data_IF_665886410478
#
_entry.id   IF_665886410478
#
_cell.length_a   1.000
_cell.length_b   1.000
_cell.length_c   1.000
_cell.angle_alpha   90.00
_cell.angle_beta   90.00
_cell.angle_gamma   90.00
#
_symmetry.space_group_name_H-M   'P 1'
#
loop_
_entity.id
_entity.type
_entity.pdbx_description
1 polymer ?
#
# COMPACT_ATOMS: atom_id res chain seq x y z
N UNK A 1 41.45 28.41 -16.17
CA UNK A 1 40.30 27.88 -15.11
C UNK A 1 40.11 27.01 -16.34
N UNK A 2 40.01 25.58 -15.72
CA UNK A 2 39.00 24.12 -16.43
C UNK A 2 37.59 24.38 -15.97
N UNK A 3 36.62 24.25 -16.73
CA UNK A 3 35.48 24.47 -17.21
C UNK A 3 34.74 22.93 -16.41
N UNK A 4 33.93 23.12 -14.88
CA UNK A 4 33.86 22.23 -14.09
C UNK A 4 33.29 21.42 -15.03
N UNK A 5 33.76 19.80 -14.86
CA UNK A 5 32.48 18.96 -15.29
C UNK A 5 31.26 18.59 -14.98
N UNK A 6 30.21 19.15 -15.62
CA UNK A 6 28.92 18.84 -15.52
C UNK A 6 28.89 17.20 -15.24
N UNK A 7 28.19 16.57 -13.64
CA UNK A 7 27.91 15.45 -12.99
C UNK A 7 26.30 15.06 -14.35
N UNK A 8 26.87 13.89 -14.89
CA UNK A 8 25.71 13.63 -15.61
C UNK A 8 24.42 13.16 -14.60
N UNK A 9 23.23 13.77 -14.71
CA UNK A 9 22.08 13.43 -14.42
C UNK A 9 20.96 11.73 -14.40
N UNK A 10 21.91 10.60 -13.60
CA UNK A 10 21.52 9.50 -14.08
C UNK A 10 22.15 8.56 -13.48
N UNK A 11 23.42 8.71 -12.40
CA UNK A 11 24.20 7.94 -12.10
C UNK A 11 23.84 8.06 -10.14
N UNK A 12 23.00 8.70 -9.94
CA UNK A 12 22.38 8.39 -8.43
C UNK A 12 21.54 7.39 -7.82
N UNK A 13 21.94 7.02 -6.20
CA UNK A 13 20.46 6.54 -6.09
C UNK A 13 19.11 6.53 -6.38
N UNK A 14 18.31 5.51 -6.81
CA UNK A 14 16.76 6.22 -6.86
C UNK A 14 16.62 7.39 -5.91
N UNK A 15 15.49 8.15 -6.70
CA UNK A 15 14.96 9.14 -5.85
C UNK A 15 13.42 8.17 -5.04
N UNK A 16 12.86 8.56 -4.16
CA UNK A 16 12.43 8.20 -3.46
C UNK A 16 11.28 7.80 -3.39
N UNK A 17 11.06 8.65 -4.61
CA UNK A 17 9.53 8.67 -5.71
C UNK A 17 9.49 7.71 -6.51
N UNK A 18 10.98 7.25 -8.13
CA UNK A 18 10.84 6.85 -8.93
C UNK A 18 10.81 5.38 -7.56
N UNK A 19 11.15 5.18 -6.49
CA UNK A 19 11.17 4.11 -5.50
C UNK A 19 9.22 3.65 -5.56
N UNK A 20 8.93 4.42 -5.14
CA UNK A 20 7.22 4.86 -4.80
C UNK A 20 6.70 4.26 -6.24
N UNK A 21 7.20 4.99 -7.08
CA UNK A 21 6.70 4.19 -8.57
C UNK A 21 6.35 2.99 -8.80
N UNK A 22 7.81 2.08 -8.75
CA UNK A 22 8.01 1.27 -9.15
C UNK A 22 7.68 0.18 -8.04
N UNK A 23 7.17 0.56 -6.60
CA UNK A 23 6.24 -0.51 -5.94
C UNK A 23 5.08 -0.05 -6.08
N UNK A 24 4.29 0.86 -6.27
CA UNK A 24 3.28 1.00 -7.28
C UNK A 24 2.85 -0.03 -8.11
N UNK A 25 3.62 0.22 -9.41
CA UNK A 25 3.51 -0.76 -10.31
C UNK A 25 3.52 -2.22 -10.19
N UNK A 26 4.65 -2.51 -9.50
CA UNK A 26 4.93 -3.95 -9.02
C UNK A 26 3.77 -4.42 -8.17
N UNK A 27 2.76 -3.41 -7.40
CA UNK A 27 1.87 -3.94 -6.86
C UNK A 27 0.48 -4.30 -7.74
N UNK A 28 0.34 -3.09 -8.36
CA UNK A 28 -0.90 -3.07 -10.01
C UNK A 28 -0.37 -4.40 -10.66
N UNK A 29 0.67 -4.66 -10.39
CA UNK A 29 0.94 -5.78 -11.85
C UNK A 29 0.45 -7.16 -10.81
N UNK A 30 0.61 -7.31 -9.63
CA UNK A 30 0.73 -8.39 -8.98
C UNK A 30 -0.91 -8.81 -8.98
N UNK A 31 -1.58 -7.52 -8.83
CA UNK A 31 -3.15 -7.39 -8.52
C UNK A 31 -3.94 -7.87 -9.95
N UNK A 32 -3.42 -7.34 -11.32
CA UNK A 32 -3.48 -7.56 -12.37
C UNK A 32 -3.56 -9.11 -12.82
N UNK A 33 -2.50 -9.87 -12.16
CA UNK A 33 -2.34 -11.44 -12.65
C UNK A 33 -2.92 -12.25 -12.06
N UNK A 34 -3.59 -11.59 -10.36
CA UNK A 34 -4.06 -12.37 -9.75
C UNK A 34 -5.69 -12.60 -10.37
N UNK A 35 -6.22 -11.25 -10.69
CA UNK A 35 -7.88 -11.06 -11.24
C UNK A 35 -7.73 -11.83 -12.49
N UNK A 36 -6.34 -12.10 -13.15
CA UNK A 36 -6.97 -12.43 -14.73
C UNK A 36 -6.80 -14.11 -14.38
N UNK A 37 -6.08 -14.35 -12.82
CA UNK A 37 -6.39 -16.13 -12.94
C UNK A 37 -7.60 -16.20 -11.91
N UNK A 38 -8.41 -15.16 -11.82
CA UNK A 38 -9.66 -14.86 -11.07
C UNK A 38 -11.11 -15.79 -11.71
N UNK A 39 -11.13 -15.72 -12.69
CA UNK A 39 -11.91 -16.56 -13.60
C UNK A 39 -11.92 -18.28 -14.10
N UNK A 40 -10.48 -18.69 -12.76
CA UNK A 40 -10.68 -19.89 -12.57
C UNK A 40 -10.43 -19.98 -11.09
N UNK A 41 -11.55 -21.17 -10.38
CA UNK A 41 -11.53 -21.30 -9.18
C UNK A 41 -10.74 -21.89 -8.60
N UNK A 42 -9.60 -21.32 -8.69
CA UNK A 42 -8.34 -22.34 -7.77
C UNK A 42 -7.94 -21.15 -6.75
N UNK A 43 -8.26 -21.65 -5.44
CA UNK A 43 -7.98 -20.98 -3.62
C UNK A 43 -6.38 -20.60 -3.92
N UNK A 44 -5.97 -19.48 -3.71
CA UNK A 44 -4.40 -19.18 -3.13
C UNK A 44 -4.28 -20.44 -2.59
N UNK A 45 -2.69 -20.45 -2.88
CA UNK A 45 -2.09 -21.27 -1.60
C UNK A 45 -1.54 -20.14 -0.08
N UNK A 46 -1.15 -20.98 0.66
CA UNK A 46 -0.86 -19.91 1.65
C UNK A 46 0.55 -19.25 1.51
N UNK A 47 1.36 -19.61 1.09
CA UNK A 47 2.47 -18.61 0.39
C UNK A 47 1.48 -17.29 -0.18
N UNK A 48 1.14 -17.58 -1.37
CA UNK A 48 0.42 -16.22 -2.13
C UNK A 48 -0.51 -15.53 -1.14
N UNK A 49 -1.42 -16.02 -0.41
CA UNK A 49 -1.98 -15.35 0.76
C UNK A 49 -1.21 -14.71 1.63
N UNK A 50 0.01 -15.21 2.17
CA UNK A 50 1.04 -14.41 3.26
C UNK A 50 1.51 -13.25 2.61
N UNK A 51 1.80 -13.34 1.06
CA UNK A 51 2.05 -12.08 0.70
C UNK A 51 1.69 -11.33 0.13
N UNK A 52 -0.18 -11.44 -0.39
CA UNK A 52 -1.06 -10.45 -0.41
C UNK A 52 -1.55 -9.50 0.81
N UNK A 53 -1.33 -10.86 1.66
CA UNK A 53 -1.33 -9.85 3.38
C UNK A 53 -0.63 -8.98 3.62
N UNK A 54 0.46 -9.17 3.61
CA UNK A 54 1.64 -8.60 3.54
C UNK A 54 1.96 -6.99 3.20
N UNK A 55 1.30 -7.36 1.66
CA UNK A 55 1.20 -6.33 0.42
C UNK A 55 -0.01 -5.69 1.11
N UNK A 56 -1.17 -5.85 1.46
CA UNK A 56 -1.76 -4.99 2.29
C UNK A 56 -1.93 -4.16 3.28
N UNK A 57 -1.01 -4.61 4.20
CA UNK A 57 -0.10 -4.35 5.37
C UNK A 57 0.73 -2.65 4.83
N UNK A 58 1.87 -3.10 3.82
CA UNK A 58 2.63 -2.07 3.07
C UNK A 58 1.98 -1.01 2.70
N UNK A 59 0.66 -0.98 2.24
CA UNK A 59 -0.25 -0.36 1.43
C UNK A 59 -1.11 0.55 2.06
N UNK A 60 -1.44 -0.23 3.13
CA UNK A 60 -1.95 0.41 4.63
C UNK A 60 -1.31 1.77 4.98
N UNK A 61 0.00 1.16 5.28
CA UNK A 61 1.08 2.16 6.53
C UNK A 61 1.52 3.24 5.25
N UNK A 62 2.14 2.70 3.99
CA UNK A 62 2.36 3.70 3.01
C UNK A 62 1.03 4.94 2.88
N UNK A 63 -0.24 4.50 2.60
CA UNK A 63 -1.57 5.38 2.35
C UNK A 63 -1.81 6.07 3.36
N UNK A 64 -1.12 6.04 4.70
CA UNK A 64 -1.35 7.19 5.84
C UNK A 64 -0.11 8.17 5.53
N UNK A 65 1.20 7.74 5.18
CA UNK A 65 1.99 8.43 5.07
C UNK A 65 2.09 9.65 3.72
N UNK A 66 1.47 9.36 2.55
CA UNK A 66 1.14 9.46 1.71
C UNK A 66 -0.21 10.53 1.39
N UNK A 67 0.10 11.96 0.71
CA UNK A 67 -0.95 13.03 0.45
C UNK A 67 -1.51 12.82 -0.93
N UNK A 68 -2.94 13.54 -0.67
CA UNK A 68 -2.62 13.96 -2.49
C UNK A 68 -3.46 12.90 -3.75
N UNK A 69 -3.16 12.87 -4.24
CA UNK A 69 -3.51 11.63 -5.50
C UNK A 69 -2.81 10.58 -5.29
N UNK A 70 -1.35 10.59 -4.63
CA UNK A 70 -0.63 9.76 -4.45
C UNK A 70 -1.15 8.62 -3.54
N UNK A 71 -1.93 9.33 -2.00
CA UNK A 71 -2.62 8.60 -0.67
C UNK A 71 -3.97 7.88 -1.97
N UNK A 72 -4.39 8.30 -2.53
CA UNK A 72 -5.82 7.86 -3.42
C UNK A 72 -5.25 6.75 -3.95
N UNK A 73 -4.21 6.99 -4.88
CA UNK A 73 -3.78 5.78 -5.74
C UNK A 73 -3.23 4.87 -5.10
N UNK A 74 -2.80 4.58 -4.04
CA UNK A 74 -1.99 3.56 -2.63
C UNK A 74 -3.59 3.02 -2.32
N UNK A 75 -4.56 3.82 -1.59
CA UNK A 75 -5.82 3.30 -1.10
C UNK A 75 -6.64 2.72 -2.40
N UNK A 76 -6.52 3.22 -3.35
CA UNK A 76 -7.43 2.11 -4.81
C UNK A 76 -6.76 1.15 -4.55
N UNK A 77 -5.89 0.39 -4.87
CA UNK A 77 -4.90 -0.74 -4.71
C UNK A 77 -5.40 -1.27 -3.54
N UNK A 78 -5.38 -1.31 -2.11
CA UNK A 78 -5.62 -1.62 -1.32
C UNK A 78 -7.08 -1.89 -1.34
N UNK A 79 -8.10 -1.07 -1.82
CA UNK A 79 -8.97 -1.59 -1.65
C UNK A 79 -9.60 -2.63 -2.54
N UNK A 80 -8.67 -2.60 -3.73
CA UNK A 80 -8.99 -3.83 -4.97
C UNK A 80 -8.32 -5.01 -4.50
N UNK A 81 -6.66 -5.17 -3.64
CA UNK A 81 -6.34 -5.98 -3.05
C UNK A 81 -7.72 -6.93 -1.86
N UNK A 82 -7.99 -6.21 -1.05
CA UNK A 82 -8.85 -6.48 -0.20
C UNK A 82 -10.26 -7.21 -1.07
N UNK A 83 -10.71 -6.51 -1.90
CA UNK A 83 -12.04 -7.04 -3.17
C UNK A 83 -11.38 -8.71 -3.24
N UNK A 84 -9.81 -8.67 -3.82
CA UNK A 84 -9.19 -9.84 -3.96
C UNK A 84 -9.13 -11.15 -2.94
N UNK A 85 -8.63 -11.03 -1.51
CA UNK A 85 -8.65 -11.55 -0.22
C UNK A 85 -9.91 -12.41 -0.38
N UNK A 86 -10.72 -11.50 -0.06
CA UNK A 86 -12.77 -11.54 0.30
C UNK A 86 -12.69 -12.26 -0.94
N UNK A 87 -12.75 -12.42 -2.22
CA UNK A 87 -13.31 -13.53 -3.15
C UNK A 87 -12.85 -14.79 -3.09
N UNK A 88 -11.36 -15.05 -2.62
CA UNK A 88 -10.51 -16.16 -2.66
C UNK A 88 -10.87 -16.46 -1.05
N UNK A 89 -11.74 -16.47 -0.56
CA UNK A 89 -11.87 -16.78 1.01
C UNK A 89 -11.19 -16.57 2.20
N UNK A 90 -10.21 -15.06 2.10
CA UNK A 90 -9.45 -15.02 3.15
C UNK A 90 -10.35 -13.98 3.95
N UNK A 91 -10.42 -14.25 5.14
CA UNK A 91 -11.21 -13.47 6.71
C UNK A 91 -10.07 -12.03 6.60
N UNK A 92 -10.77 -11.31 6.07
CA UNK A 92 -10.72 -9.34 6.36
C UNK A 92 -9.36 -9.44 7.07
N UNK A 93 -8.32 -8.90 6.81
CA UNK A 93 -7.72 -7.87 7.94
C UNK A 93 -8.18 -6.69 8.32
N UNK A 94 -8.48 -6.71 9.80
CA UNK A 94 -9.26 -5.71 10.60
C UNK A 94 -9.39 -4.15 10.05
N UNK A 95 -10.09 -3.28 10.31
CA UNK A 95 -10.67 -2.44 10.17
C UNK A 95 -9.61 -1.34 10.61
N UNK A 96 -9.34 -0.68 9.60
CA UNK A 96 -8.36 0.46 9.98
C UNK A 96 -8.84 1.66 11.05
N UNK A 97 -8.36 1.81 11.99
CA UNK A 97 -8.98 2.79 12.38
C UNK A 97 -8.72 3.81 11.95
N UNK A 98 -10.03 4.73 11.88
CA UNK A 98 -10.42 6.30 11.66
C UNK A 98 -10.32 6.71 12.82
N UNK A 99 -8.74 7.31 12.90
CA UNK A 99 -8.20 8.33 13.66
C UNK A 99 -9.28 9.34 14.07
N UNK A 100 -10.69 8.67 14.65
CA UNK A 100 -11.30 9.56 16.02
C UNK A 100 -10.59 10.19 17.09
N UNK A 101 -9.97 11.31 17.15
CA UNK A 101 -9.14 11.54 18.23
C UNK A 101 -9.99 11.51 19.24
N UNK A 102 -9.75 10.95 20.58
CA UNK A 102 -10.39 10.74 21.58
C UNK A 102 -10.56 12.10 22.41
N UNK A 103 -11.82 12.90 21.91
CA UNK A 103 -12.52 14.24 22.72
C UNK A 103 -12.16 13.65 24.40
N UNK A 104 -11.22 14.24 24.51
CA UNK A 104 -11.11 14.60 26.03
C UNK A 104 -12.30 14.89 26.75
N UNK A 105 -12.81 14.38 27.34
CA UNK A 105 -13.98 14.78 28.56
C UNK A 105 -12.87 15.63 29.70
N UNK A 106 -13.49 17.12 29.98
CA UNK A 106 -12.59 17.50 30.72
C UNK A 106 -13.81 17.52 32.19
N UNK A 107 -13.99 16.17 32.76
CA UNK A 107 -14.86 15.86 33.78
C UNK A 107 -14.10 15.57 34.89
N UNK A 108 -13.92 15.75 36.31
CA UNK A 108 -13.67 14.57 37.41
C UNK A 108 -12.39 14.09 37.49
N UNK A 109 -11.59 15.60 38.48
CA UNK A 109 -11.33 15.39 39.41
C UNK A 109 -11.48 15.75 40.76
N UNK A 110 -12.33 14.51 41.58
CA UNK A 110 -12.77 15.46 42.72
C UNK A 110 -12.24 13.86 43.55
N UNK A 111 -11.62 14.16 44.49
CA UNK A 111 -10.99 12.91 45.59
C UNK A 111 -10.22 13.28 46.05
#
# INVERSE_FOLDING_TARGET
MAPGKSVPAGSGPPNLWEEFSRFHEACAAVLDRVERRGDVDIPLTESERSELDTMALNLAALGRLLHGKRARDVRLLLERLNRVLERRGAALSAPMPDGEEPQRDPATITG
#
